data_IF_987276029932
#
_entry.id   IF_987276029932
#
_cell.length_a   1.000
_cell.length_b   1.000
_cell.length_c   1.000
_cell.angle_alpha   90.00
_cell.angle_beta   90.00
_cell.angle_gamma   90.00
#
_symmetry.space_group_name_H-M   'P 1'
#
loop_
_entity.id
_entity.type
_entity.pdbx_description
1 polymer ?
#
# COMPACT_ATOMS: atom_id res chain seq x y z
N UNK A 1 1.91 -3.05 7.01
CA UNK A 1 2.79 -3.38 6.79
C UNK A 1 3.88 -2.66 5.07
N UNK A 2 5.33 -2.82 6.17
CA UNK A 2 5.99 -1.68 5.03
C UNK A 2 7.36 -2.42 4.88
N UNK A 3 8.37 -2.25 3.82
CA UNK A 3 9.06 -2.73 3.46
C UNK A 3 10.29 -2.33 4.17
N UNK A 4 10.44 -1.04 4.15
CA UNK A 4 11.30 -0.37 4.78
C UNK A 4 11.20 -0.75 6.40
N UNK A 5 12.44 -1.15 7.43
CA UNK A 5 12.75 -1.21 8.52
C UNK A 5 12.13 0.21 8.97
N UNK A 6 13.00 1.37 8.63
CA UNK A 6 13.09 2.42 9.40
C UNK A 6 11.50 2.56 9.14
N UNK A 7 10.77 2.91 7.94
CA UNK A 7 9.22 3.02 8.24
C UNK A 7 8.12 2.49 9.13
N UNK A 8 8.76 1.16 9.53
CA UNK A 8 8.18 -0.20 10.67
C UNK A 8 8.31 1.14 11.86
N UNK A 9 9.62 1.61 11.80
CA UNK A 9 9.94 2.44 13.37
C UNK A 9 8.91 3.70 13.47
N UNK A 10 9.63 4.61 12.57
CA UNK A 10 8.32 5.51 12.33
C UNK A 10 6.95 5.69 13.09
N UNK A 11 6.28 4.50 12.26
CA UNK A 11 4.96 4.26 12.09
C UNK A 11 4.91 3.96 13.81
N UNK A 12 5.56 2.87 14.41
CA UNK A 12 5.03 2.32 16.21
C UNK A 12 5.68 3.91 16.62
N UNK A 13 6.92 4.43 16.51
CA UNK A 13 6.56 5.96 17.14
C UNK A 13 5.17 6.61 17.37
N UNK A 14 5.08 6.66 16.10
CA UNK A 14 3.68 7.70 15.42
C UNK A 14 2.28 7.35 16.14
N UNK A 15 2.35 5.79 16.09
CA UNK A 15 1.37 5.10 16.95
C UNK A 15 1.54 5.30 18.57
N UNK A 16 2.54 5.52 19.07
CA UNK A 16 2.62 5.68 20.76
C UNK A 16 2.21 7.16 20.87
N UNK A 17 2.51 8.67 20.22
CA UNK A 17 2.60 9.59 20.27
C UNK A 17 0.68 9.95 20.15
N UNK A 18 0.66 9.01 19.08
CA UNK A 18 -1.26 8.93 18.87
C UNK A 18 -1.88 7.98 19.90
N UNK A 19 -1.17 7.30 20.94
CA UNK A 19 -2.34 6.41 21.97
C UNK A 19 -2.07 5.14 21.26
N UNK A 20 -1.98 5.03 20.54
CA UNK A 20 -2.94 3.85 19.87
C UNK A 20 -2.21 2.96 18.92
N UNK A 21 -1.32 2.47 19.78
CA UNK A 21 0.44 1.63 19.49
C UNK A 21 -0.57 0.11 19.53
N UNK A 22 -1.02 -0.12 20.37
CA UNK A 22 -1.78 -1.62 20.91
C UNK A 22 -2.45 -1.93 19.97
N UNK A 23 -3.54 -1.07 19.36
CA UNK A 23 -4.15 -1.04 18.32
C UNK A 23 -4.06 -1.58 16.71
N UNK A 24 -2.71 -1.70 16.57
CA UNK A 24 -1.86 -1.61 15.46
C UNK A 24 -1.00 -3.01 15.43
N UNK A 25 -1.20 -3.28 14.27
CA UNK A 25 0.18 -4.66 14.50
C UNK A 25 0.84 -4.72 13.43
N UNK A 26 2.43 -4.33 13.56
CA UNK A 26 3.11 -4.11 12.72
C UNK A 26 3.84 -4.72 12.03
N UNK A 27 4.39 -4.94 10.83
CA UNK A 27 5.10 -6.03 10.27
C UNK A 27 6.03 -5.72 8.97
N UNK A 28 7.33 -5.40 9.28
CA UNK A 28 7.86 -5.65 8.20
C UNK A 28 8.39 -6.68 7.09
N UNK A 29 8.24 -7.00 5.86
CA UNK A 29 8.14 -7.76 4.79
C UNK A 29 8.57 -7.26 3.96
N UNK A 30 9.52 -8.12 3.30
CA UNK A 30 10.73 -7.88 2.12
C UNK A 30 9.89 -8.49 1.01
N UNK A 31 8.73 -9.12 1.37
CA UNK A 31 7.96 -10.26 0.20
C UNK A 31 6.88 -9.83 -0.07
N UNK A 32 6.03 -9.39 -0.81
CA UNK A 32 4.43 -9.92 -1.43
C UNK A 32 4.04 -11.05 -0.69
N UNK A 33 4.00 -11.38 0.82
CA UNK A 33 3.29 -12.82 1.03
C UNK A 33 1.73 -12.64 1.89
N UNK A 34 1.29 -13.85 1.29
CA UNK A 34 -0.18 -13.97 0.93
C UNK A 34 -0.57 -14.29 2.54
N UNK A 35 -0.99 -13.78 3.14
CA UNK A 35 -1.21 -13.37 4.55
C UNK A 35 -2.72 -12.63 4.62
N UNK A 36 -3.90 -13.41 5.17
CA UNK A 36 -5.09 -13.04 5.17
C UNK A 36 -5.12 -12.09 5.95
N UNK A 37 -5.37 -10.60 5.79
CA UNK A 37 -5.74 -9.85 6.83
C UNK A 37 -7.63 -9.62 6.84
N UNK A 38 -8.22 -9.39 7.73
CA UNK A 38 -9.02 -8.73 8.14
C UNK A 38 -9.02 -7.40 8.16
N UNK A 39 -8.85 -6.30 6.88
CA UNK A 39 -8.88 -4.87 6.77
C UNK A 39 -8.64 -4.01 5.59
N UNK A 40 -8.65 -3.14 5.13
CA UNK A 40 -8.48 -2.03 3.72
C UNK A 40 -6.88 -2.05 3.73
N UNK A 41 -6.28 -2.46 2.42
CA UNK A 41 -4.83 -2.04 1.78
C UNK A 41 -5.16 -1.37 1.13
N UNK A 42 -4.09 -0.21 1.11
CA UNK A 42 -3.74 1.38 0.38
C UNK A 42 -2.28 1.29 -0.11
N UNK A 43 -2.55 0.80 -1.28
CA UNK A 43 -1.03 0.60 -1.97
C UNK A 43 -0.78 2.35 -2.58
N UNK A 44 0.78 2.88 -2.00
CA UNK A 44 1.17 3.89 -2.71
C UNK A 44 2.41 3.72 -3.59
N UNK A 45 2.76 4.54 -4.06
CA UNK A 45 4.29 4.69 -4.77
C UNK A 45 4.33 6.03 -5.20
N UNK A 46 5.65 6.62 -4.91
CA UNK A 46 6.14 7.78 -4.19
C UNK A 46 6.29 8.91 -5.84
N UNK A 47 6.17 8.04 -7.14
CA UNK A 47 6.33 8.60 -8.26
C UNK A 47 5.67 9.48 -9.19
N UNK A 48 3.87 9.38 -8.65
CA UNK A 48 3.19 10.10 -9.07
C UNK A 48 2.94 11.41 -9.63
N UNK A 49 4.30 12.29 -8.06
CA UNK A 49 4.13 13.29 -7.99
C UNK A 49 4.85 14.55 -9.02
N UNK A 50 4.92 13.66 -10.51
CA UNK A 50 5.49 14.51 -11.23
C UNK A 50 4.78 14.39 -12.22
N UNK A 51 3.96 13.74 -12.29
CA UNK A 51 2.97 13.09 -13.51
C UNK A 51 1.38 14.27 -13.95
N UNK A 52 1.18 14.36 -15.24
CA UNK A 52 0.27 15.36 -15.21
C UNK A 52 -1.55 13.91 -15.56
N UNK A 53 -0.71 13.10 -16.11
CA UNK A 53 -1.71 12.08 -15.85
C UNK A 53 -0.75 10.70 -15.53
N UNK A 54 -1.08 10.00 -14.64
CA UNK A 54 -0.79 8.57 -14.04
C UNK A 54 -1.56 7.69 -14.24
N UNK A 55 -1.34 6.61 -14.87
CA UNK A 55 -1.78 5.31 -15.14
C UNK A 55 -1.36 4.24 -13.69
N UNK A 56 -2.53 3.72 -13.45
CA UNK A 56 -2.25 2.78 -12.90
C UNK A 56 -1.40 1.67 -12.92
N UNK A 57 -1.13 0.89 -14.42
CA UNK A 57 -0.19 -0.08 -14.80
C UNK A 57 1.48 0.24 -14.95
N UNK A 58 1.55 1.31 -14.61
CA UNK A 58 3.77 1.76 -14.18
C UNK A 58 3.36 1.67 -12.22
N UNK A 59 2.46 1.34 -11.98
CA UNK A 59 3.00 1.09 -10.24
C UNK A 59 3.68 -0.44 -10.33
N UNK A 60 4.77 -0.31 -9.97
CA UNK A 60 5.28 -1.63 -9.76
C UNK A 60 5.58 -2.27 -11.07
N UNK A 61 5.52 -2.07 -12.33
CA UNK A 61 5.41 -2.22 -13.44
C UNK A 61 6.43 -3.27 -13.91
N UNK A 62 7.95 -3.51 -13.43
CA UNK A 62 8.15 -4.89 -13.09
C UNK A 62 7.42 -6.10 -12.55
N UNK A 63 6.78 -5.76 -11.66
CA UNK A 63 6.02 -6.95 -10.97
C UNK A 63 4.43 -7.12 -11.18
N UNK A 64 4.07 -6.71 -12.82
CA UNK A 64 2.84 -6.53 -13.36
C UNK A 64 1.65 -5.56 -13.20
N UNK A 65 2.57 -4.51 -12.52
CA UNK A 65 1.23 -3.04 -12.86
C UNK A 65 0.55 -2.88 -11.00
N UNK A 66 -0.41 -1.83 -11.44
CA UNK A 66 -1.19 -1.84 -10.25
C UNK A 66 -2.26 -3.16 -10.06
N UNK A 67 -2.75 -3.46 -11.10
CA UNK A 67 -3.73 -5.03 -11.17
C UNK A 67 -3.09 -5.83 -10.59
N UNK A 68 -1.39 -5.91 -10.83
CA UNK A 68 -0.98 -7.08 -9.43
C UNK A 68 -0.96 -6.63 -8.28
N UNK A 69 -0.91 -5.63 -7.59
CA UNK A 69 -1.59 -5.23 -6.28
C UNK A 69 -2.69 -5.44 -5.98
N UNK A 70 -3.53 -5.05 -6.57
CA UNK A 70 -4.93 -5.11 -6.89
C UNK A 70 -5.37 -6.98 -6.35
N UNK A 71 -5.04 -7.55 -7.38
CA UNK A 71 -5.11 -9.24 -7.07
C UNK A 71 -4.73 -9.69 -5.70
N UNK A 72 -3.32 -9.28 -5.19
CA UNK A 72 -2.90 -9.52 -4.36
C UNK A 72 -2.99 -9.03 -3.07
N UNK A 73 -3.90 -7.81 -3.08
CA UNK A 73 -4.87 -7.42 -1.83
C UNK A 73 -6.14 -8.00 -1.72
N UNK A 74 -6.98 -8.44 -3.19
CA UNK A 74 -8.11 -8.78 -2.88
C UNK A 74 -8.14 -10.29 -2.20
N UNK A 75 -7.22 -10.92 -2.29
CA UNK A 75 -6.51 -12.14 -1.85
C UNK A 75 -6.43 -12.07 -0.44
N UNK A 76 -6.02 -11.38 0.11
CA UNK A 76 -5.56 -10.92 1.40
C UNK A 76 -7.09 -10.41 2.02
N UNK A 77 -7.66 -9.32 1.22
CA UNK A 77 -9.07 -8.64 2.23
C UNK A 77 -10.08 -8.82 1.36
N UNK A 78 -11.60 -8.99 1.59
CA UNK A 78 -12.87 -8.86 0.58
C UNK A 78 -13.06 -6.88 0.27
N UNK A 79 -12.28 -6.17 0.62
CA UNK A 79 -12.53 -4.87 0.83
C UNK A 79 -11.56 -4.41 0.79
N UNK A 80 -11.40 -3.66 -0.45
CA UNK A 80 -10.13 -2.75 -0.70
C UNK A 80 -10.44 -1.24 -0.78
N UNK A 81 -9.11 -0.34 -0.37
CA UNK A 81 -9.54 1.25 -0.41
C UNK A 81 -8.01 1.53 -0.96
N UNK A 82 -8.39 1.84 -2.49
CA UNK A 82 -6.83 2.95 -3.06
C UNK A 82 -6.73 3.99 -2.95
N UNK A 83 -5.33 4.39 -2.40
CA UNK A 83 -5.27 5.84 -2.28
C UNK A 83 -4.38 5.82 -3.47
N UNK A 84 -4.90 6.42 -4.51
CA UNK A 84 -4.51 7.19 -5.88
C UNK A 84 -4.30 8.71 -6.12
N UNK A 85 -3.39 9.26 -6.63
CA UNK A 85 -2.92 10.90 -7.35
C UNK A 85 -4.25 11.03 -7.72
N UNK A 86 -4.50 11.89 -7.86
CA UNK A 86 -5.50 13.08 -8.51
C UNK A 86 -5.56 13.26 -9.99
N UNK A 87 -4.38 12.62 -10.40
CA UNK A 87 -4.12 13.04 -12.19
C UNK A 87 -4.18 11.18 -12.07
N UNK A 88 -4.96 10.01 -11.75
CA UNK A 88 -4.66 8.93 -12.13
C UNK A 88 -5.97 8.93 -13.22
N UNK A 89 -5.05 8.12 -14.19
CA UNK A 89 -6.64 8.04 -15.62
C UNK A 89 -8.01 7.07 -15.05
N UNK A 90 -8.88 7.73 -15.13
CA UNK A 90 -10.34 6.97 -14.78
C UNK A 90 -10.97 6.33 -15.91
N UNK A 91 -9.89 5.63 -16.61
CA UNK A 91 -10.78 5.26 -18.13
C UNK A 91 -10.22 3.96 -18.16
N UNK A 92 -8.52 3.52 -17.91
CA UNK A 92 -8.34 2.05 -17.16
C UNK A 92 -9.07 1.73 -16.49
#
# INVERSE_FOLDING_TARGET
>A
MDIDRTKIKLARHNAGVYGCAENVRFLYRTEWSTGKCSGHVAPVAPQYLRLDSYSPSVLCEAYGGGEAIVRIAKSMAPKLALHLPRTVDKSE
#
